data_IF_742547168613
#
_entry.id   IF_742547168613
#
_cell.length_a   1.000
_cell.length_b   1.000
_cell.length_c   1.000
_cell.angle_alpha   90.00
_cell.angle_beta   90.00
_cell.angle_gamma   90.00
#
_symmetry.space_group_name_H-M   'P 1'
#
loop_
_entity.id
_entity.type
_entity.pdbx_description
1 polymer ?
#
# COMPACT_ATOMS: atom_id res chain seq x y z
N UNK A 1 -8.36 -1.61 -16.31
CA UNK A 1 -8.39 -0.25 -15.90
C UNK A 1 -9.80 -0.23 -15.15
N UNK A 2 -10.95 -1.22 -15.85
CA UNK A 2 -12.13 -1.02 -14.85
C UNK A 2 -11.67 -1.85 -13.33
N UNK A 3 -10.92 -2.65 -13.07
CA UNK A 3 -10.65 -3.39 -11.55
C UNK A 3 -10.21 -2.53 -10.66
N UNK A 4 -9.17 -1.34 -11.19
CA UNK A 4 -8.74 -0.54 -10.20
C UNK A 4 -9.98 0.82 -9.98
N UNK A 5 -10.73 1.21 -11.23
CA UNK A 5 -12.08 1.70 -10.49
C UNK A 5 -12.82 1.20 -9.75
N UNK A 6 -13.10 -0.20 -9.45
CA UNK A 6 -14.16 -0.79 -8.52
C UNK A 6 -13.02 -0.79 -7.15
N UNK A 7 -12.19 -1.17 -7.12
CA UNK A 7 -11.39 -1.09 -6.19
C UNK A 7 -11.23 0.26 -5.14
N UNK A 8 -10.93 0.88 -6.41
CA UNK A 8 -11.24 2.75 -5.50
C UNK A 8 -12.81 2.65 -4.65
N UNK A 9 -13.68 2.80 -5.43
CA UNK A 9 -15.12 2.44 -5.04
C UNK A 9 -14.97 1.46 -3.76
N UNK A 10 -14.85 0.45 -3.76
CA UNK A 10 -15.24 -0.30 -2.65
C UNK A 10 -14.15 0.66 -1.49
N UNK A 11 -12.67 0.87 -1.06
CA UNK A 11 -11.87 1.33 -0.09
C UNK A 11 -12.45 2.63 0.08
N UNK A 12 -13.17 3.42 -0.85
CA UNK A 12 -13.35 4.37 -0.60
C UNK A 12 -14.72 4.52 0.48
N UNK A 13 -15.55 3.62 0.02
CA UNK A 13 -16.57 3.29 1.01
C UNK A 13 -16.28 3.06 2.59
N UNK A 14 -15.45 2.08 2.68
CA UNK A 14 -14.68 1.36 3.91
C UNK A 14 -14.21 2.48 4.75
N UNK A 15 -13.09 3.45 3.72
CA UNK A 15 -13.05 4.36 4.39
C UNK A 15 -13.60 5.74 5.16
N UNK A 16 -14.57 5.55 4.36
CA UNK A 16 -15.81 6.74 4.40
C UNK A 16 -16.54 6.15 6.23
N UNK A 17 -16.40 4.98 5.81
CA UNK A 17 -17.46 4.17 7.24
C UNK A 17 -16.48 4.28 8.55
N UNK A 18 -15.15 3.94 7.90
CA UNK A 18 -14.11 3.85 9.10
C UNK A 18 -13.96 5.67 9.59
N UNK A 19 -13.83 6.60 8.37
CA UNK A 19 -14.01 8.01 9.47
C UNK A 19 -15.39 8.13 10.59
N UNK A 20 -16.52 7.77 9.59
CA UNK A 20 -17.63 8.05 10.65
C UNK A 20 -17.61 7.06 12.17
N UNK A 21 -17.44 5.80 11.79
CA UNK A 21 -17.11 5.09 13.13
C UNK A 21 -15.40 5.71 14.25
N UNK A 22 -14.90 6.98 13.59
CA UNK A 22 -13.69 7.00 14.16
C UNK A 22 -12.15 5.97 14.35
N UNK A 23 -12.73 4.88 13.67
CA UNK A 23 -12.02 3.35 13.30
C UNK A 23 -10.96 3.84 12.08
N UNK A 24 -10.66 4.63 11.90
CA UNK A 24 -9.50 4.51 10.60
C UNK A 24 -8.23 3.65 10.64
N UNK A 25 -7.51 3.76 11.74
CA UNK A 25 -6.32 2.86 12.05
C UNK A 25 -6.44 1.73 12.49
N UNK A 26 -7.85 1.03 13.15
CA UNK A 26 -8.24 -0.33 13.75
C UNK A 26 -8.19 -1.27 12.43
N UNK A 27 -9.43 -0.14 11.75
CA UNK A 27 -9.65 -1.35 10.70
C UNK A 27 -8.42 -0.99 9.29
N UNK A 28 -7.64 -0.50 9.33
CA UNK A 28 -6.48 -0.28 8.33
C UNK A 28 -5.57 -1.15 8.69
N UNK A 29 -5.64 -1.82 10.18
CA UNK A 29 -4.54 -3.02 10.99
C UNK A 29 -5.42 -4.29 10.40
N UNK A 30 -6.31 -4.57 10.44
CA UNK A 30 -7.29 -5.36 10.33
C UNK A 30 -7.62 -6.07 8.87
N UNK A 31 -7.64 -5.04 8.06
CA UNK A 31 -7.32 -5.26 6.39
C UNK A 31 -5.52 -5.49 6.41
N UNK A 32 -4.85 -4.67 7.16
CA UNK A 32 -3.40 -5.36 6.55
C UNK A 32 -3.16 -6.78 7.22
N UNK A 33 -3.54 -6.79 8.32
CA UNK A 33 -3.36 -8.63 9.08
C UNK A 33 -4.05 -9.60 7.75
N UNK A 34 -5.39 -9.73 7.40
CA UNK A 34 -5.93 -9.98 6.34
C UNK A 34 -5.32 -9.99 5.11
N UNK A 35 -4.36 -9.43 4.78
CA UNK A 35 -3.43 -9.36 3.47
C UNK A 35 -2.33 -9.99 3.84
N UNK A 36 -1.78 -10.24 5.02
CA UNK A 36 -0.69 -10.98 5.17
C UNK A 36 -0.77 -12.32 5.34
N UNK A 37 -1.95 -12.46 6.34
CA UNK A 37 -2.90 -14.24 5.75
C UNK A 37 -3.04 -14.48 4.67
N UNK A 38 -3.51 -14.06 4.17
CA UNK A 38 -3.61 -14.20 2.30
C UNK A 38 -2.08 -14.67 1.40
N UNK A 39 -1.46 -13.66 2.17
CA UNK A 39 0.18 -13.41 0.65
C UNK A 39 0.64 -14.73 1.53
N UNK A 40 0.91 -15.20 2.88
CA UNK A 40 1.42 -15.96 3.60
C UNK A 40 0.35 -17.81 3.30
N UNK A 41 -0.55 -17.67 2.72
CA UNK A 41 -1.18 -18.91 2.49
C UNK A 41 -1.95 -18.56 1.04
N UNK A 42 -1.44 -18.69 -0.39
CA UNK A 42 -1.76 -18.99 -1.33
C UNK A 42 -2.67 -19.89 -1.81
N UNK A 43 -2.94 -20.93 -1.36
CA UNK A 43 -4.02 -21.76 -1.63
C UNK A 43 -5.36 -20.98 -0.85
N UNK A 44 -5.24 -20.13 0.22
CA UNK A 44 -6.35 -19.55 0.66
C UNK A 44 -6.75 -18.93 -0.41
N UNK A 45 -6.22 -17.69 -0.38
CA UNK A 45 -6.27 -16.98 -2.07
C UNK A 45 -6.70 -17.83 -3.09
N UNK A 46 -6.53 -18.94 -3.76
CA UNK A 46 -6.95 -19.46 -4.71
C UNK A 46 -8.46 -20.29 -4.34
N UNK A 47 -8.76 -20.85 -3.22
CA UNK A 47 -10.04 -20.89 -2.83
C UNK A 47 -10.60 -19.85 -2.79
N UNK A 48 -10.18 -18.92 -2.16
CA UNK A 48 -11.53 -17.66 -2.00
C UNK A 48 -11.80 -16.71 -3.78
N UNK A 49 -10.60 -17.01 -4.28
CA UNK A 49 -11.13 -16.82 -6.41
C UNK A 49 -11.65 -17.76 -6.75
N UNK A 50 -11.76 -19.09 -6.36
CA UNK A 50 -12.51 -19.73 -7.37
C UNK A 50 -13.54 -19.92 -7.24
N UNK A 51 -14.15 -19.70 -8.94
CA UNK A 51 -15.41 -19.41 -8.90
C UNK A 51 -17.02 -20.78 -8.70
N UNK A 52 -15.92 -21.79 -9.08
CA UNK A 52 -16.91 -22.95 -8.19
C UNK A 52 -17.32 -22.94 -7.19
N UNK A 53 -17.28 -22.41 -6.18
CA UNK A 53 -16.66 -22.86 -4.68
C UNK A 53 -18.14 -22.07 -4.20
N UNK A 54 -18.99 -22.33 -3.72
CA UNK A 54 -19.91 -21.38 -2.92
C UNK A 54 -19.64 -20.33 -2.17
N UNK A 55 -20.46 -19.44 -2.60
CA UNK A 55 -20.30 -18.31 -1.38
C UNK A 55 -20.37 -18.34 -0.43
N UNK A 56 -21.59 -19.51 0.56
CA UNK A 56 -21.59 -19.54 1.70
C UNK A 56 -20.40 -20.76 2.26
N UNK A 57 -19.58 -21.73 1.71
CA UNK A 57 -18.50 -21.93 2.01
C UNK A 57 -17.33 -20.82 2.41
N UNK A 58 -17.52 -20.17 1.19
CA UNK A 58 -16.36 -19.23 1.40
C UNK A 58 -16.26 -18.40 2.73
N UNK A 59 -17.57 -18.06 2.94
CA UNK A 59 -17.70 -16.95 4.05
C UNK A 59 -17.73 -17.62 5.26
N UNK A 60 -18.06 -19.11 5.47
CA UNK A 60 -17.56 -19.73 6.45
C UNK A 60 -16.48 -20.00 6.93
N UNK A 61 -15.72 -20.31 5.64
CA UNK A 61 -14.31 -20.32 5.48
C UNK A 61 -13.28 -18.76 6.43
N UNK A 62 -13.66 -17.97 6.00
CA UNK A 62 -13.74 -16.62 6.82
C UNK A 62 -14.54 -16.35 8.22
N UNK A 63 -15.39 -16.96 8.09
CA UNK A 63 -16.04 -16.95 9.82
C UNK A 63 -14.86 -17.43 10.70
N UNK A 64 -14.44 -19.07 9.98
CA UNK A 64 -13.34 -19.65 10.67
C UNK A 64 -12.06 -19.29 11.41
N UNK A 65 -11.93 -18.31 10.11
CA UNK A 65 -10.57 -17.87 10.16
C UNK A 65 -10.41 -16.71 10.86
N UNK A 66 -11.17 -15.81 11.00
CA UNK A 66 -11.14 -14.77 11.47
C UNK A 66 -12.29 -13.86 12.45
N UNK A 67 -13.04 -15.02 12.73
CA UNK A 67 -14.14 -14.37 13.84
C UNK A 67 -13.46 -14.22 15.31
N UNK A 68 -13.70 -12.98 16.15
CA UNK A 68 -12.89 -13.22 17.25
C UNK A 68 -11.84 -12.24 16.80
N UNK A 69 -11.13 -12.22 15.50
CA UNK A 69 -9.76 -10.86 15.20
C UNK A 69 -10.17 -10.23 14.58
N UNK A 70 -11.20 -10.14 14.11
CA UNK A 70 -11.53 -9.06 12.65
C UNK A 70 -13.30 -7.97 13.66
N UNK A 71 -13.22 -7.11 13.10
CA UNK A 71 -14.51 -6.19 13.78
C UNK A 71 -15.70 -6.72 12.94
N UNK A 72 -17.00 -6.53 13.38
CA UNK A 72 -17.82 -7.09 12.64
C UNK A 72 -17.92 -6.54 11.19
N UNK A 73 -17.67 -5.03 11.06
CA UNK A 73 -17.56 -4.47 9.98
C UNK A 73 -16.56 -4.96 8.95
N UNK A 74 -15.47 -5.39 9.24
CA UNK A 74 -14.23 -5.56 8.38
C UNK A 74 -14.76 -7.48 8.09
N UNK A 75 -15.27 -7.69 8.69
CA UNK A 75 -15.75 -9.01 8.39
C UNK A 75 -16.57 -9.12 7.66
N UNK A 76 -17.83 -8.27 7.60
CA UNK A 76 -18.85 -8.17 6.19
C UNK A 76 -18.45 -7.28 5.40
N UNK A 77 -17.28 -6.72 5.25
CA UNK A 77 -16.90 -6.14 4.13
C UNK A 77 -16.09 -6.98 3.59
N UNK A 78 -15.48 -8.04 3.85
CA UNK A 78 -15.22 -9.60 3.20
C UNK A 78 -16.34 -10.56 2.78
N UNK A 79 -16.87 -10.41 3.87
CA UNK A 79 -18.26 -11.15 2.81
C UNK A 79 -18.71 -10.70 1.71
N UNK A 80 -19.22 -8.95 1.51
CA UNK A 80 -19.49 -8.62 0.68
C UNK A 80 -18.40 -8.96 -0.44
N UNK A 81 -17.27 -8.60 -0.31
CA UNK A 81 -16.51 -8.88 -2.01
C UNK A 81 -16.42 -10.27 -2.08
N UNK A 82 -16.78 -11.16 -1.21
CA UNK A 82 -17.28 -12.48 -1.99
C UNK A 82 -18.86 -12.38 -2.50
N UNK A 83 -19.41 -12.33 -1.74
CA UNK A 83 -20.90 -12.18 -2.37
C UNK A 83 -20.93 -11.61 -4.07
N UNK A 84 -20.31 -10.38 -3.94
CA UNK A 84 -19.67 -9.98 -5.33
C UNK A 84 -19.23 -10.17 -6.38
N UNK A 85 -18.38 -11.55 -6.07
CA UNK A 85 -17.38 -12.16 -6.50
C UNK A 85 -16.13 -10.89 -6.66
N UNK A 86 -15.21 -10.43 -5.08
CA UNK A 86 -14.39 -9.45 -6.10
C UNK A 86 -13.11 -9.32 -5.15
N UNK A 87 -12.81 -10.37 -4.16
CA UNK A 87 -12.87 -11.16 -3.38
C UNK A 87 -11.26 -11.06 -4.02
N UNK A 88 -10.70 -11.27 -5.57
CA UNK A 88 -9.54 -10.76 -5.83
C UNK A 88 -9.42 -9.31 -5.53
N UNK A 89 -9.74 -8.52 -5.75
CA UNK A 89 -9.81 -7.01 -5.60
C UNK A 89 -9.32 -6.74 -4.30
N UNK A 90 -8.70 -7.48 -3.77
CA UNK A 90 -8.98 -7.28 -1.96
C UNK A 90 -7.43 -6.06 -1.81
N UNK A 91 -6.69 -7.09 -2.07
CA UNK A 91 -4.84 -5.83 -2.29
C UNK A 91 -5.17 -4.93 -2.54
N UNK A 92 -5.60 -4.41 -3.80
CA UNK A 92 -5.88 -3.16 -4.64
C UNK A 92 -6.90 -2.39 -3.58
N UNK A 93 -8.05 -2.96 -2.65
CA UNK A 93 -8.78 -2.00 -2.27
C UNK A 93 -8.08 -2.07 -0.59
N UNK A 94 -7.37 -2.63 0.03
CA UNK A 94 -6.21 -2.08 1.12
C UNK A 94 -5.19 -1.38 0.80
N UNK A 95 -4.40 -1.77 -0.26
CA UNK A 95 -3.44 -0.53 -0.93
C UNK A 95 -3.92 0.73 -0.83
N UNK A 96 -5.32 1.01 -1.04
CA UNK A 96 -5.59 2.14 -1.79
C UNK A 96 -6.69 2.75 -0.62
N UNK A 97 -7.34 2.05 0.92
CA UNK A 97 -7.28 2.45 2.20
C UNK A 97 -6.57 3.19 3.05
N UNK A 98 -5.01 2.33 2.74
CA UNK A 98 -4.02 2.71 3.78
C UNK A 98 -3.55 3.83 3.03
N UNK A 99 -3.69 4.07 1.77
CA UNK A 99 -3.38 5.62 1.00
C UNK A 99 -4.27 6.64 1.56
N UNK A 100 -5.15 6.72 1.80
CA UNK A 100 -6.55 7.45 1.85
C UNK A 100 -6.23 7.41 3.49
N UNK A 101 -6.18 6.73 3.99
CA UNK A 101 -5.93 6.78 5.61
C UNK A 101 -4.80 7.74 6.28
N UNK A 102 -3.81 7.60 5.50
CA UNK A 102 -2.62 7.90 5.69
C UNK A 102 -2.34 9.31 5.66
N UNK A 103 -3.27 9.94 4.02
CA UNK A 103 -3.27 11.47 3.43
C UNK A 103 -4.52 11.65 4.55
N UNK A 104 -5.71 11.28 5.26
CA UNK A 104 -6.17 11.94 6.23
C UNK A 104 -5.50 12.16 7.80
N UNK A 105 -4.64 11.10 7.57
CA UNK A 105 -3.48 11.38 9.03
C UNK A 105 -2.17 12.50 8.50
N UNK A 106 -2.18 13.08 7.27
CA UNK A 106 -1.39 14.20 7.06
C UNK A 106 -0.04 13.27 6.97
N UNK A 107 0.16 11.83 7.04
CA UNK A 107 1.20 11.34 6.89
C UNK A 107 1.35 11.23 5.47
N UNK A 108 2.45 10.95 4.79
CA UNK A 108 2.85 11.10 3.55
C UNK A 108 3.66 9.71 3.36
N UNK A 109 4.08 8.50 2.73
CA UNK A 109 4.55 8.25 2.05
C UNK A 109 5.73 8.37 1.58
N UNK A 110 6.49 7.94 1.87
CA UNK A 110 8.12 8.38 0.69
C UNK A 110 9.07 7.06 0.33
N UNK A 111 8.51 6.24 -0.77
CA UNK A 111 9.65 5.60 -1.83
C UNK A 111 11.04 5.96 -1.70
N UNK A 112 11.92 5.61 -0.91
CA UNK A 112 13.71 5.75 -1.30
C UNK A 112 14.11 4.74 -2.16
N UNK A 113 14.57 4.79 -3.29
CA UNK A 113 15.30 3.94 -3.81
C UNK A 113 16.62 4.18 -3.33
N UNK A 114 17.52 3.40 -3.57
CA UNK A 114 19.19 3.54 -2.85
C UNK A 114 19.84 2.82 -3.67
N UNK A 115 21.13 3.05 -3.80
CA UNK A 115 22.53 1.99 -4.62
C UNK A 115 22.73 0.95 -3.32
N UNK A 116 22.11 1.20 -2.46
CA UNK A 116 22.83 0.46 -0.86
C UNK A 116 21.87 0.36 -0.39
N UNK A 117 21.79 -0.57 0.96
CA UNK A 117 20.81 -0.28 1.93
C UNK A 117 21.00 0.84 2.69
N UNK A 118 20.04 1.36 3.08
CA UNK A 118 20.23 2.98 4.18
C UNK A 118 20.24 2.26 5.66
N UNK A 119 20.77 2.68 6.15
CA UNK A 119 21.05 2.31 7.63
C UNK A 119 19.96 3.26 8.76
N UNK A 120 19.47 2.57 9.60
CA UNK A 120 18.84 3.32 10.50
C UNK A 120 18.63 5.00 10.40
N UNK A 121 20.20 5.53 10.91
CA UNK A 121 20.25 6.69 10.88
C UNK A 121 20.15 7.70 9.66
N UNK A 122 20.70 6.97 8.89
CA UNK A 122 20.44 7.62 7.42
C UNK A 122 18.99 7.69 7.14
N UNK A 123 18.05 6.73 7.55
CA UNK A 123 16.87 6.98 7.14
C UNK A 123 16.33 7.88 7.98
N UNK A 124 16.37 8.28 9.20
CA UNK A 124 15.85 9.10 10.17
C UNK A 124 16.02 10.30 9.44
N UNK A 125 17.79 10.88 9.03
CA UNK A 125 18.12 12.03 8.83
C UNK A 125 17.23 12.19 7.56
N UNK A 126 16.85 11.23 6.91
CA UNK A 126 15.78 11.71 5.11
C UNK A 126 14.70 11.71 5.52
N UNK A 127 14.03 10.99 6.39
CA UNK A 127 12.78 11.13 7.11
C UNK A 127 13.11 12.51 7.74
N UNK A 128 13.24 13.16 8.76
CA UNK A 128 13.60 14.59 9.12
C UNK A 128 13.46 15.87 8.12
N UNK A 129 14.53 15.38 7.07
CA UNK A 129 14.68 16.42 6.23
C UNK A 129 13.41 16.47 4.98
N UNK A 130 12.56 15.53 4.49
CA UNK A 130 11.51 15.26 4.16
C UNK A 130 10.12 15.95 4.99
N UNK A 131 10.33 15.81 6.19
CA UNK A 131 8.94 16.33 6.77
C UNK A 131 9.24 17.96 7.31
N UNK A 132 10.84 18.34 7.54
CA UNK A 132 10.92 19.69 7.22
C UNK A 132 10.49 20.45 5.89
N UNK A 133 10.20 20.11 4.33
CA UNK A 133 9.99 20.12 3.72
C UNK A 133 8.54 20.46 3.27
N UNK A 134 8.11 19.35 3.59
CA UNK A 134 6.89 18.70 3.06
C UNK A 134 5.88 19.52 4.57
N UNK A 135 6.27 19.88 5.45
CA UNK A 135 5.19 20.09 7.02
C UNK A 135 4.47 18.87 7.18
N UNK A 136 4.78 17.54 6.81
CA UNK A 136 3.62 16.97 6.99
C UNK A 136 4.89 15.84 7.75
N UNK A 137 4.26 14.61 8.34
CA UNK A 137 4.63 13.23 8.72
C UNK A 137 5.19 12.32 7.38
N UNK A 138 6.13 12.48 7.42
CA UNK A 138 7.13 11.01 6.73
C UNK A 138 6.91 9.66 6.86
N UNK A 139 7.05 8.30 6.34
CA UNK A 139 7.08 6.97 6.65
C UNK A 139 7.90 6.86 5.35
N UNK A 140 9.05 6.43 5.27
CA UNK A 140 9.98 5.70 4.10
C UNK A 140 9.59 4.16 4.26
N UNK A 141 9.29 3.94 2.95
CA UNK A 141 9.83 2.84 2.22
C UNK A 141 11.01 2.63 1.35
N UNK A 142 11.61 2.12 1.82
CA UNK A 142 13.31 1.89 1.38
C UNK A 142 13.39 0.68 0.38
N UNK A 143 14.05 0.75 -1.13
CA UNK A 143 14.45 -0.33 -1.87
C UNK A 143 15.73 -0.41 -2.45
N UNK A 144 16.27 -0.62 -2.38
CA UNK A 144 17.53 -1.36 -2.82
C UNK A 144 17.50 -1.22 -4.29
N UNK A 145 18.69 -0.91 -5.18
CA UNK A 145 18.57 -0.79 -6.90
C UNK A 145 20.01 -0.55 -7.09
N UNK A 146 20.86 -1.13 -6.80
CA UNK A 146 22.22 -0.91 -7.75
C UNK A 146 22.36 -0.53 -9.09
N UNK A 147 21.50 -0.83 -9.80
CA UNK A 147 21.65 -0.29 -11.23
C UNK A 147 21.98 1.39 -11.14
N UNK A 148 21.35 2.16 -9.85
CA UNK A 148 21.90 3.34 -9.27
C UNK A 148 23.02 4.17 -9.69
N UNK A 149 24.10 2.96 -9.29
CA UNK A 149 25.47 3.25 -8.98
C UNK A 149 25.74 3.95 -7.78
N UNK A 150 25.23 5.00 -7.56
CA UNK A 150 25.30 5.77 -5.81
C UNK A 150 23.86 6.62 -6.00
N UNK A 151 24.21 7.01 -4.57
CA UNK A 151 22.76 7.88 -4.39
C UNK A 151 21.67 7.41 -4.37
N UNK A 152 20.66 8.57 -4.17
CA UNK A 152 19.34 8.06 -3.74
C UNK A 152 18.12 8.50 -4.95
N UNK A 153 16.90 7.95 -5.27
CA UNK A 153 15.61 8.34 -6.07
C UNK A 153 14.74 8.58 -4.69
N UNK A 154 13.73 9.59 -4.47
CA UNK A 154 13.47 9.55 -3.57
C UNK A 154 11.89 10.12 -4.40
N UNK A 155 11.04 9.48 -4.07
CA UNK A 155 9.67 9.55 -4.99
C UNK A 155 7.91 10.14 -3.64
N UNK A 156 7.87 11.07 -3.84
CA UNK A 156 6.31 11.63 -3.08
C UNK A 156 5.22 11.34 -3.92
N UNK A 157 4.23 10.73 -3.62
CA UNK A 157 3.16 10.57 -4.81
C UNK A 157 3.54 10.80 -5.71
N UNK A 158 3.29 12.05 -6.84
CA UNK A 158 3.71 12.50 -8.22
C UNK A 158 4.72 13.03 -8.29
N UNK A 159 5.52 13.40 -6.91
CA UNK A 159 7.13 14.15 -7.17
C UNK A 159 8.21 13.09 -6.60
N UNK A 160 9.42 13.17 -7.85
CA UNK A 160 10.20 12.05 -7.89
C UNK A 160 11.43 13.26 -8.06
N UNK A 161 12.36 13.41 -6.81
CA UNK A 161 13.73 13.98 -6.84
C UNK A 161 14.73 12.92 -7.17
N UNK A 162 15.40 12.76 -7.76
CA UNK A 162 16.70 12.09 -8.61
C UNK A 162 17.91 12.48 -8.43
N UNK A 163 18.67 12.04 -6.95
CA UNK A 163 19.55 12.29 -6.48
C UNK A 163 20.85 11.26 -6.73
N UNK A 164 20.65 10.14 -7.58
CA UNK A 164 21.23 9.13 -8.27
C UNK A 164 22.24 9.37 -9.25
N UNK A 165 23.75 9.34 -9.37
CA UNK A 165 24.92 9.25 -9.90
C UNK A 165 24.35 8.78 -11.42
N UNK A 166 23.48 7.60 -11.74
CA UNK A 166 22.83 6.93 -12.98
C UNK A 166 22.55 8.73 -13.69
N UNK A 167 21.18 9.14 -13.09
CA UNK A 167 20.49 10.44 -13.32
C UNK A 167 21.41 12.19 -13.85
N UNK A 168 22.52 11.96 -12.92
CA UNK A 168 23.58 13.02 -13.23
C UNK A 168 24.25 12.71 -14.60
N UNK A 169 24.68 11.39 -14.60
CA UNK A 169 25.53 10.98 -15.71
C UNK A 169 24.89 11.13 -16.82
N UNK A 170 23.50 10.87 -17.14
CA UNK A 170 22.15 10.83 -18.33
C UNK A 170 22.02 12.88 -18.28
N UNK A 171 22.03 13.51 -17.55
CA UNK A 171 21.86 14.70 -17.53
C UNK A 171 23.18 15.41 -18.49
N UNK A 172 24.16 15.19 -18.17
CA UNK A 172 25.53 15.79 -18.58
C UNK A 172 25.56 15.26 -19.88
N UNK A 173 25.24 13.77 -20.42
CA UNK A 173 25.25 13.21 -21.53
C UNK A 173 24.00 13.81 -22.53
N UNK A 174 22.87 14.30 -22.19
CA UNK A 174 22.23 14.61 -22.67
C UNK A 174 22.55 16.01 -22.93
N UNK A 175 23.34 16.96 -22.01
CA UNK A 175 23.28 18.54 -22.26
C UNK A 175 24.48 18.54 -23.22
N UNK A 176 25.56 17.21 -23.49
CA UNK A 176 26.68 17.29 -24.45
C UNK A 176 26.32 16.76 -26.10
N UNK A 177 25.54 16.41 -25.99
CA UNK A 177 24.55 15.97 -27.40
C UNK A 177 23.62 17.03 -27.75
N UNK A 178 23.27 17.94 -27.08
CA UNK A 178 22.54 19.23 -27.51
C UNK A 178 23.04 20.27 -27.75
N UNK A 179 24.70 20.02 -27.86
CA UNK A 179 25.08 21.53 -28.09
C UNK A 179 26.32 21.07 -29.64
#
# INVERSE_FOLDING_TARGET
MLNLQLARKYSKAMFELAQEEGKLIPYGEELASVRKDLDSAPQLKSYLANPQIQREDKKELLRKLFDGELSKTVLNFLYLLVDKRRIELFEAIEDIYRSLSNEARGIVVADVTSAQELTSSQQEKIQKKLASVTGKEITLRTHKDESLIGGMVVRIGDKRIDGSVKGRLQEMTAQLLAN
#
